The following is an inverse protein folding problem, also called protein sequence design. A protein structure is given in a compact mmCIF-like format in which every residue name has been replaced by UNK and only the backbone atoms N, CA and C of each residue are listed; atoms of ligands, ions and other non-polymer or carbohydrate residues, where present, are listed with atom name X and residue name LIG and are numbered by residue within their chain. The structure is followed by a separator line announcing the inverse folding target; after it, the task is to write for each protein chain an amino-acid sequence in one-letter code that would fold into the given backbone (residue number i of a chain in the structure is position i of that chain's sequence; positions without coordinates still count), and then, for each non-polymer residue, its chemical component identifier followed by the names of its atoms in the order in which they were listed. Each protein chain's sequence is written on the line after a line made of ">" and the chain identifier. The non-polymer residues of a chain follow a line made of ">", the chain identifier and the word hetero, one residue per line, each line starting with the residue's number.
data_IF_378382443061
#
_entry.id   IF_378382443061
#
_cell.length_a   1.000
_cell.length_b   1.000
_cell.length_c   1.000
_cell.angle_alpha   90.00
_cell.angle_beta   90.00
_cell.angle_gamma   90.00
#
_symmetry.space_group_name_H-M   'P 1'
#
loop_
_entity.id
_entity.type
_entity.pdbx_description
1 polymer ?
#
# COMPACT_ATOMS: atom_id res chain seq x y z
N UNK A 1 -4.63 14.31 10.22
CA UNK A 1 -3.50 15.21 8.71
C UNK A 1 -2.29 14.88 8.56
N UNK A 2 -1.83 14.21 9.56
CA UNK A 2 -0.06 14.18 9.05
C UNK A 2 -0.19 12.60 8.59
N UNK A 3 -0.74 11.67 8.81
CA UNK A 3 -1.29 10.25 8.77
C UNK A 3 -1.31 10.05 6.89
N UNK A 4 -2.30 11.24 6.73
CA UNK A 4 -3.15 11.05 5.84
C UNK A 4 -2.18 11.92 4.37
N UNK A 5 -1.28 12.94 4.67
CA UNK A 5 -0.41 13.21 3.65
C UNK A 5 0.74 12.07 3.26
N UNK A 6 1.16 11.12 4.40
CA UNK A 6 2.18 10.18 3.68
C UNK A 6 1.79 8.82 3.36
N UNK A 7 0.31 8.63 3.40
CA UNK A 7 0.00 7.90 2.91
C UNK A 7 -0.17 8.33 1.31
N UNK A 8 -0.90 9.89 1.21
CA UNK A 8 -0.33 9.91 -0.24
C UNK A 8 0.65 10.20 -1.20
N UNK A 9 1.57 10.79 -0.32
CA UNK A 9 2.65 10.43 -1.08
C UNK A 9 3.58 9.12 -1.23
N UNK A 10 3.11 7.94 -0.58
CA UNK A 10 3.33 6.73 -0.81
C UNK A 10 2.58 6.13 -1.96
N UNK A 11 1.46 6.86 -2.32
CA UNK A 11 0.77 6.18 -3.29
C UNK A 11 1.24 6.37 -4.80
N UNK A 12 1.90 8.03 -4.45
CA UNK A 12 2.27 8.38 -5.76
C UNK A 12 3.63 8.29 -5.89
N UNK A 13 4.49 7.63 -4.65
CA UNK A 13 6.05 6.82 -4.79
C UNK A 13 5.53 5.21 -5.47
N UNK A 14 4.39 4.52 -5.23
CA UNK A 14 4.51 3.60 -5.75
C UNK A 14 4.23 3.53 -7.15
N UNK A 15 3.05 4.58 -7.99
CA UNK A 15 2.82 4.94 -9.10
C UNK A 15 3.74 5.39 -9.59
N UNK A 16 4.88 6.45 -9.60
CA UNK A 16 5.92 6.15 -9.91
C UNK A 16 6.98 5.29 -10.19
N UNK A 17 6.73 4.31 -9.41
CA UNK A 17 7.59 3.10 -9.47
C UNK A 17 6.97 2.01 -10.26
N UNK A 18 5.71 1.66 -10.51
CA UNK A 18 5.18 1.21 -11.82
C UNK A 18 5.18 2.01 -12.77
N UNK A 19 5.15 3.11 -13.00
CA UNK A 19 5.91 3.28 -14.61
C UNK A 19 7.56 2.89 -14.87
N UNK A 20 8.22 3.42 -14.06
CA UNK A 20 9.80 2.88 -14.13
C UNK A 20 9.80 1.47 -14.29
N UNK A 21 8.94 0.25 -14.05
CA UNK A 21 9.04 -0.92 -13.89
C UNK A 21 8.05 -1.52 -15.25
N UNK A 22 7.40 -0.81 -15.52
CA UNK A 22 6.97 -1.21 -17.07
C UNK A 22 7.71 -0.68 -17.93
N UNK A 23 8.23 0.17 -18.10
CA UNK A 23 9.05 0.93 -19.09
C UNK A 23 10.61 -0.05 -19.20
N UNK A 24 11.20 0.07 -18.29
CA UNK A 24 12.40 -0.62 -17.99
C UNK A 24 12.16 -2.42 -17.67
N UNK A 25 12.29 -3.04 -18.60
CA UNK A 25 12.19 -4.53 -18.90
C UNK A 25 13.61 -5.19 -18.48
N UNK A 26 14.34 -4.86 -17.32
CA UNK A 26 15.09 -5.45 -17.06
C UNK A 26 14.68 -7.10 -15.82
N UNK A 27 15.89 -7.85 -15.67
CA UNK A 27 15.50 -9.24 -15.02
C UNK A 27 14.97 -8.70 -13.63
N UNK A 28 13.56 -9.32 -13.14
CA UNK A 28 13.18 -9.20 -11.73
C UNK A 28 12.29 -7.67 -11.98
N UNK A 29 11.96 -6.92 -13.18
CA UNK A 29 11.59 -5.92 -13.29
C UNK A 29 9.82 -6.09 -13.20
N UNK A 30 9.39 -7.80 -13.97
CA UNK A 30 8.11 -7.71 -14.04
C UNK A 30 7.83 -8.48 -12.25
N UNK A 31 8.66 -9.27 -11.86
CA UNK A 31 8.39 -9.43 -9.89
C UNK A 31 8.29 -8.10 -8.99
N UNK A 32 8.94 -6.98 -9.25
CA UNK A 32 8.89 -5.55 -8.66
C UNK A 32 7.49 -4.90 -9.31
N UNK A 33 7.03 -4.81 -10.45
CA UNK A 33 5.85 -4.19 -10.84
C UNK A 33 4.63 -5.06 -10.08
N UNK A 34 4.79 -6.27 -10.14
CA UNK A 34 3.46 -6.75 -9.65
C UNK A 34 3.40 -6.88 -8.16
N UNK A 35 4.49 -6.88 -7.54
CA UNK A 35 4.81 -6.73 -5.85
C UNK A 35 4.17 -5.10 -5.64
N UNK A 36 4.67 -3.72 -6.78
CA UNK A 36 4.33 -2.81 -6.64
C UNK A 36 2.60 -2.16 -6.56
N UNK A 37 2.86 -3.22 -7.60
CA UNK A 37 1.09 -3.06 -7.94
C UNK A 37 0.07 -3.58 -7.11
N UNK A 38 0.46 -4.59 -6.24
CA UNK A 38 -0.16 -5.42 -5.04
C UNK A 38 0.03 -4.19 -4.00
N UNK A 39 0.88 -3.71 -3.40
CA UNK A 39 1.12 -2.70 -2.68
C UNK A 39 0.65 -1.44 -2.70
N UNK A 40 0.19 -0.90 -3.94
CA UNK A 40 -0.80 0.20 -4.50
C UNK A 40 -2.40 -0.32 -3.80
N UNK A 41 -2.49 -1.25 -4.74
CA UNK A 41 -4.19 -1.60 -4.74
C UNK A 41 -4.29 -1.94 -3.12
N UNK A 42 -3.95 -2.25 -2.31
CA UNK A 42 -3.95 -2.58 -1.35
C UNK A 42 -3.99 -0.71 -0.03
N UNK A 43 -2.79 -0.37 -0.62
CA UNK A 43 -2.84 1.33 -0.25
C UNK A 43 -3.96 1.85 -0.13
N UNK A 44 -4.70 1.74 -1.50
CA UNK A 44 -6.02 2.40 -1.92
C UNK A 44 -7.17 1.88 -0.74
N UNK A 45 -7.06 0.56 -1.01
CA UNK A 45 -7.81 -0.12 -0.14
C UNK A 45 -8.07 0.47 1.46
N UNK A 46 -7.07 0.44 1.95
CA UNK A 46 -6.84 1.65 2.70
C UNK A 46 -7.29 2.91 3.22
N UNK A 47 -6.88 3.56 2.06
CA UNK A 47 -7.33 5.12 1.72
C UNK A 47 -8.92 4.60 2.12
N UNK A 48 -9.19 4.16 1.52
CA UNK A 48 -11.12 4.02 1.62
C UNK A 48 -11.44 3.79 2.43
N UNK A 49 -10.88 2.66 3.58
CA UNK A 49 -11.32 2.53 4.44
C UNK A 49 -11.12 3.94 5.68
N UNK A 50 -10.14 4.60 5.25
CA UNK A 50 -9.97 5.69 6.37
C UNK A 50 -11.08 6.47 5.97
N UNK A 51 -11.86 6.99 4.62
CA UNK A 51 -12.22 7.89 4.33
C UNK A 51 -13.90 7.13 5.23
N UNK A 52 -13.97 5.90 5.05
CA UNK A 52 -15.25 5.38 5.53
C UNK A 52 -15.33 5.21 7.36
N UNK A 53 -14.26 4.84 7.80
CA UNK A 53 -14.24 4.83 8.86
C UNK A 53 -13.57 5.69 10.05
N UNK A 54 -13.35 6.75 9.31
CA UNK A 54 -12.45 7.59 10.03
C UNK A 54 -10.90 7.02 10.33
N UNK A 55 -10.65 7.69 10.93
CA UNK A 55 -8.46 7.53 11.49
C UNK A 55 -7.85 5.77 11.84
N UNK A 56 -6.67 5.91 12.24
CA UNK A 56 -6.29 4.43 12.19
C UNK A 56 -5.21 4.73 13.27
N UNK A 57 -4.95 3.64 14.13
CA UNK A 57 -4.05 3.99 15.26
C UNK A 57 -2.53 3.86 14.56
N UNK A 58 -2.40 2.80 13.65
CA UNK A 58 -1.18 2.34 13.27
C UNK A 58 -1.17 1.56 11.78
N UNK A 59 -0.34 1.82 11.36
CA UNK A 59 -0.39 1.25 9.77
C UNK A 59 1.45 0.76 9.41
N UNK A 60 1.28 -0.24 8.85
CA UNK A 60 2.60 -1.17 8.86
C UNK A 60 2.58 -1.78 7.46
N UNK A 61 3.95 -1.55 6.86
CA UNK A 61 4.19 -2.71 5.56
C UNK A 61 4.25 -3.88 5.75
N UNK A 62 3.54 -4.86 4.85
CA UNK A 62 3.49 -6.26 5.58
C UNK A 62 3.29 -7.00 3.86
N UNK A 63 3.96 -8.05 4.79
CA UNK A 63 4.53 -9.60 3.28
C UNK A 63 3.86 -10.70 3.69
N UNK A 64 2.98 -10.93 3.15
CA UNK A 64 1.94 -12.29 3.29
C UNK A 64 2.20 -13.39 2.21
N UNK A 65 3.57 -14.38 2.41
CA UNK A 65 3.81 -14.93 1.18
C UNK A 65 4.37 -14.40 0.16
N UNK A 66 3.98 -14.70 -0.89
CA UNK A 66 3.42 -13.60 -2.04
C UNK A 66 2.86 -12.41 -2.39
N UNK A 67 2.46 -12.14 -1.57
CA UNK A 67 1.23 -10.78 -1.41
C UNK A 67 2.01 -9.83 -0.93
N UNK A 68 2.07 -8.72 -1.27
CA UNK A 68 2.33 -7.24 -0.72
C UNK A 68 1.36 -6.39 -0.31
N UNK A 69 1.67 -5.95 1.01
CA UNK A 69 0.18 -5.21 1.50
C UNK A 69 0.20 -4.12 2.76
N UNK A 70 -0.89 -4.21 3.49
CA UNK A 70 -0.41 -3.59 5.11
C UNK A 70 -1.43 -3.63 5.59
N UNK A 71 -0.83 -3.50 6.92
CA UNK A 71 -1.38 -3.80 8.55
C UNK A 71 -2.04 -2.64 8.71
N UNK A 72 -3.21 -2.61 9.44
CA UNK A 72 -4.01 -1.30 10.21
C UNK A 72 -4.33 -1.91 11.20
N UNK A 73 -3.84 -1.34 12.45
CA UNK A 73 -4.29 -1.37 13.77
C UNK A 73 -5.65 0.35 13.86
N UNK A 74 -7.04 -0.46 13.87
CA UNK A 74 -8.10 0.55 13.99
C UNK A 74 -7.93 0.80 15.07
N UNK A 75 -8.86 2.14 15.23
CA UNK A 75 -9.20 3.14 16.95
C UNK A 75 -9.60 2.09 17.90
N UNK A 76 -10.48 1.17 17.12
CA UNK A 76 -10.98 -0.21 18.15
C UNK A 76 -9.88 -1.04 18.17
N UNK A 77 -8.70 -1.09 18.29
CA UNK A 77 -7.34 -1.55 18.40
C UNK A 77 -8.28 -3.14 17.36
N UNK A 78 -8.54 -3.01 16.43
CA UNK A 78 -8.92 -4.47 15.48
C UNK A 78 -7.72 -4.20 13.97
N UNK A 79 -7.46 -5.44 14.12
CA UNK A 79 -6.36 -5.19 12.98
C UNK A 79 -7.25 -5.83 11.58
N UNK A 80 -6.52 -5.43 10.51
CA UNK A 80 -6.73 -5.35 9.43
C UNK A 80 -6.10 -5.90 8.55
N UNK A 81 -5.66 -6.61 7.78
CA UNK A 81 -4.67 -7.14 6.55
C UNK A 81 -5.43 -6.47 5.04
N UNK A 82 -4.62 -5.80 4.45
CA UNK A 82 -5.02 -5.51 2.81
C UNK A 82 -3.69 -5.90 2.32
N UNK A 83 -4.01 -6.99 1.14
CA UNK A 83 -3.08 -7.58 0.58
C UNK A 83 -3.73 -7.91 -1.12
#
# INVERSE_FOLDING_TARGET
>A
MKQQQLLEQTLQGLEQMINKYKLNQNAGDRDRLDATKQAHSALRKVMLMCEITGEFNEITPVKQGKKHGWMIIDKNMKTKYYC
#
